data_IF_891201983941
#
_entry.id   IF_891201983941
#
_cell.length_a   1.000
_cell.length_b   1.000
_cell.length_c   1.000
_cell.angle_alpha   90.00
_cell.angle_beta   90.00
_cell.angle_gamma   90.00
#
_symmetry.space_group_name_H-M   'P 1'
#
loop_
_entity.id
_entity.type
_entity.pdbx_description
1 polymer ?
#
# COMPACT_ATOMS: atom_id res chain seq x y z
N UNK A 1 -5.01 -25.50 -22.86
CA UNK A 1 -4.84 -24.12 -22.70
C UNK A 1 -4.78 -23.72 -20.85
N UNK A 2 -4.08 -23.35 -20.58
CA UNK A 2 -4.03 -22.87 -19.05
C UNK A 2 -2.81 -21.62 -18.89
N UNK A 3 -2.88 -21.24 -20.17
CA UNK A 3 -1.52 -20.21 -19.89
C UNK A 3 -2.05 -18.35 -19.77
N UNK A 4 -3.15 -18.97 -20.08
CA UNK A 4 -3.86 -17.22 -19.90
C UNK A 4 -4.21 -16.53 -18.44
N UNK A 5 -3.78 -17.07 -16.81
CA UNK A 5 -3.71 -16.41 -16.30
C UNK A 5 -2.83 -16.06 -15.44
N UNK A 6 -1.36 -15.86 -15.95
CA UNK A 6 -0.42 -15.23 -15.04
C UNK A 6 -0.20 -14.08 -16.06
N UNK A 7 -0.51 -13.06 -15.51
CA UNK A 7 -0.16 -10.98 -16.09
C UNK A 7 1.44 -11.27 -15.92
N UNK A 8 1.84 -11.00 -16.96
CA UNK A 8 2.69 -10.60 -17.69
C UNK A 8 4.08 -10.91 -16.65
N UNK A 9 4.76 -11.97 -16.45
CA UNK A 9 5.88 -12.22 -16.10
C UNK A 9 6.70 -12.15 -17.16
N UNK A 10 8.04 -11.07 -17.59
CA UNK A 10 8.65 -11.11 -18.53
C UNK A 10 9.20 -12.62 -18.60
N UNK A 11 8.98 -13.81 -20.02
CA UNK A 11 9.12 -14.65 -20.61
C UNK A 11 10.78 -14.65 -19.51
N UNK A 12 11.13 -13.96 -19.54
CA UNK A 12 12.96 -14.18 -19.38
C UNK A 12 12.96 -14.32 -17.17
N UNK A 13 12.07 -14.10 -17.04
CA UNK A 13 12.12 -13.75 -15.42
C UNK A 13 11.17 -14.96 -14.82
N UNK A 14 10.47 -15.82 -16.06
CA UNK A 14 9.93 -16.90 -15.40
C UNK A 14 10.45 -18.01 -15.09
N UNK A 15 10.61 -18.19 -13.47
CA UNK A 15 10.79 -19.71 -13.07
C UNK A 15 10.50 -21.01 -13.67
N UNK A 16 9.67 -21.31 -14.05
CA UNK A 16 9.37 -21.95 -15.02
C UNK A 16 9.59 -22.34 -16.03
N UNK A 17 10.80 -22.83 -16.65
CA UNK A 17 11.59 -23.48 -17.80
C UNK A 17 10.52 -24.59 -17.79
N UNK A 18 9.10 -25.06 -18.71
CA UNK A 18 8.66 -26.14 -19.24
C UNK A 18 9.57 -26.38 -20.35
N UNK A 19 10.05 -27.20 -20.43
CA UNK A 19 10.57 -28.10 -21.49
C UNK A 19 9.77 -28.66 -22.31
N UNK A 20 9.81 -28.30 -23.48
CA UNK A 20 8.62 -28.71 -24.45
C UNK A 20 8.60 -30.29 -24.86
N UNK A 21 7.92 -30.67 -24.32
CA UNK A 21 7.88 -32.28 -24.90
C UNK A 21 8.09 -32.18 -26.32
N UNK A 22 8.07 -33.18 -26.90
CA UNK A 22 8.75 -33.77 -28.36
C UNK A 22 7.35 -33.50 -29.18
N UNK A 23 6.55 -33.33 -29.94
CA UNK A 23 5.79 -33.68 -31.10
C UNK A 23 6.19 -34.10 -32.02
N UNK A 24 6.60 -35.73 -32.04
CA UNK A 24 6.64 -36.30 -33.26
C UNK A 24 4.81 -36.28 -33.69
N UNK A 25 5.12 -35.70 -35.54
CA UNK A 25 3.88 -35.77 -35.87
C UNK A 25 3.68 -37.32 -36.72
N UNK A 26 2.73 -37.49 -36.68
CA UNK A 26 2.57 -39.02 -37.58
C UNK A 26 2.43 -38.85 -38.89
N UNK A 27 2.96 -39.41 -39.77
CA UNK A 27 3.02 -39.46 -41.39
C UNK A 27 1.52 -40.29 -41.46
N UNK A 28 0.95 -39.81 -42.35
CA UNK A 28 -0.24 -40.25 -42.88
C UNK A 28 -0.20 -39.96 -44.47
N UNK A 29 0.16 -41.20 -44.96
CA UNK A 29 0.02 -41.34 -46.60
C UNK A 29 -1.15 -41.32 -46.99
N UNK A 30 -1.56 -40.96 -47.45
CA UNK A 30 -2.62 -40.97 -48.85
C UNK A 30 -2.28 -40.15 -50.40
N UNK A 31 -2.40 -41.64 -51.03
CA UNK A 31 -2.49 -41.24 -52.84
C UNK A 31 -4.01 -41.25 -53.02
N UNK A 32 -4.00 -40.39 -53.87
CA UNK A 32 -5.21 -40.15 -55.35
C UNK A 32 -5.80 -39.28 -55.77
N UNK A 33 -5.01 -39.32 -57.30
CA UNK A 33 -5.44 -39.03 -58.57
C UNK A 33 -6.00 -37.23 -58.40
N UNK A 34 -5.27 -36.88 -59.48
CA UNK A 34 -5.60 -35.47 -60.36
C UNK A 34 -7.15 -35.62 -61.08
N UNK A 35 -7.53 -34.06 -60.77
CA UNK A 35 -8.29 -33.18 -61.85
C UNK A 35 -8.60 -32.01 -61.72
N UNK A 36 -8.23 -31.53 -62.42
CA UNK A 36 -8.39 -30.07 -62.43
C UNK A 36 -8.79 -28.51 -61.50
N UNK A 37 -8.10 -27.48 -61.49
CA UNK A 37 -7.70 -26.27 -61.79
C UNK A 37 -8.85 -25.05 -61.88
N UNK A 38 -8.78 -24.07 -61.09
CA UNK A 38 -10.03 -22.95 -61.06
C UNK A 38 -10.92 -22.74 -59.59
N UNK A 39 -10.58 -23.06 -58.02
CA UNK A 39 -11.22 -22.39 -57.31
C UNK A 39 -10.07 -21.45 -56.84
N UNK A 40 -9.68 -20.35 -56.39
CA UNK A 40 -8.89 -19.25 -56.31
C UNK A 40 -9.14 -18.77 -55.09
N UNK A 41 -9.75 -19.34 -53.90
CA UNK A 41 -10.25 -19.02 -52.88
C UNK A 41 -9.42 -19.66 -51.39
N UNK A 42 -8.12 -20.14 -51.87
CA UNK A 42 -6.78 -20.32 -50.96
C UNK A 42 -5.85 -19.12 -50.16
N UNK A 43 -5.90 -17.87 -51.61
CA UNK A 43 -5.05 -16.55 -51.09
C UNK A 43 -5.30 -15.90 -50.12
N UNK A 44 -6.39 -15.73 -49.82
CA UNK A 44 -6.77 -14.78 -48.31
C UNK A 44 -6.66 -15.91 -47.21
N UNK A 45 -7.07 -16.62 -47.26
CA UNK A 45 -6.64 -17.07 -45.43
C UNK A 45 -5.37 -17.49 -45.56
N UNK A 46 -5.03 -18.12 -46.27
CA UNK A 46 -3.18 -18.06 -46.40
C UNK A 46 -2.44 -17.04 -45.21
N UNK A 47 -2.84 -16.50 -46.39
CA UNK A 47 -2.10 -14.95 -45.96
C UNK A 47 -2.42 -14.41 -44.72
N UNK A 48 -4.03 -14.49 -44.43
CA UNK A 48 -4.14 -14.20 -43.19
C UNK A 48 -3.65 -14.91 -41.66
N UNK A 49 -3.12 -16.20 -42.33
CA UNK A 49 -2.96 -17.07 -41.14
C UNK A 49 -1.40 -17.02 -40.76
N UNK A 50 -0.66 -16.23 -42.23
CA UNK A 50 0.80 -15.86 -41.67
C UNK A 50 1.21 -14.65 -41.31
N UNK A 51 0.07 -13.76 -41.36
CA UNK A 51 0.25 -12.50 -41.08
C UNK A 51 0.14 -12.42 -39.42
N UNK A 52 0.16 -13.50 -39.30
CA UNK A 52 -0.58 -13.44 -37.26
C UNK A 52 0.84 -14.20 -36.81
N UNK A 53 0.93 -14.92 -37.53
CA UNK A 53 3.19 -15.57 -37.00
C UNK A 53 3.89 -14.02 -37.42
N UNK A 54 3.95 -13.68 -37.61
CA UNK A 54 4.50 -12.42 -38.11
C UNK A 54 4.57 -11.20 -36.72
N UNK A 55 3.53 -11.53 -35.94
CA UNK A 55 3.52 -10.40 -34.83
C UNK A 55 4.89 -10.73 -34.07
N UNK A 56 5.80 -9.94 -33.51
CA UNK A 56 7.51 -9.92 -32.95
C UNK A 56 6.74 -9.91 -31.55
N UNK A 57 6.33 -11.39 -31.14
CA UNK A 57 6.36 -11.29 -29.44
C UNK A 57 7.23 -10.86 -28.58
N UNK A 58 8.67 -11.27 -29.32
CA UNK A 58 9.77 -10.87 -28.23
C UNK A 58 10.15 -9.33 -28.49
N UNK A 59 9.53 -8.02 -29.52
CA UNK A 59 9.37 -6.72 -29.34
C UNK A 59 8.51 -6.36 -28.60
N UNK A 60 7.37 -6.84 -28.28
CA UNK A 60 7.00 -6.30 -27.37
C UNK A 60 6.59 -6.95 -25.33
N UNK A 61 7.62 -8.32 -25.76
CA UNK A 61 8.51 -8.63 -24.36
C UNK A 61 9.28 -7.67 -23.99
N UNK A 62 10.11 -7.29 -24.55
CA UNK A 62 11.09 -5.75 -24.43
C UNK A 62 10.78 -4.95 -24.17
N UNK A 63 9.28 -4.24 -25.36
CA UNK A 63 8.60 -3.50 -24.72
C UNK A 63 8.09 -3.37 -23.20
N UNK A 64 7.03 -4.27 -23.02
CA UNK A 64 6.84 -4.43 -21.75
C UNK A 64 7.95 -4.65 -20.51
N UNK A 65 8.82 -4.91 -20.73
CA UNK A 65 10.14 -5.04 -20.09
C UNK A 65 10.45 -4.01 -19.43
N UNK A 66 10.35 -2.91 -20.68
CA UNK A 66 11.20 -1.54 -20.61
C UNK A 66 10.32 -0.82 -19.57
N UNK A 67 9.10 -0.98 -20.31
CA UNK A 67 7.90 -0.23 -19.09
C UNK A 67 7.71 -0.43 -17.70
N UNK A 68 7.91 -1.72 -17.21
CA UNK A 68 8.04 -2.01 -15.95
C UNK A 68 9.41 -1.91 -15.69
N UNK A 69 10.61 -1.39 -16.38
CA UNK A 69 11.59 -1.04 -15.10
C UNK A 69 11.66 0.28 -15.21
N UNK A 70 10.96 0.80 -15.52
CA UNK A 70 10.34 2.63 -15.59
C UNK A 70 9.65 2.90 -14.19
N UNK A 71 8.43 1.77 -14.54
CA UNK A 71 7.55 1.93 -13.45
C UNK A 71 8.80 1.67 -11.85
N UNK A 72 9.40 0.58 -12.19
CA UNK A 72 10.00 0.39 -10.87
C UNK A 72 10.87 1.11 -10.43
N UNK A 73 11.84 2.03 -10.96
CA UNK A 73 12.21 3.15 -10.89
C UNK A 73 11.72 4.49 -10.40
N UNK A 74 10.93 4.53 -11.08
CA UNK A 74 9.50 5.93 -10.36
C UNK A 74 9.21 5.34 -8.89
N UNK A 75 8.62 4.41 -8.66
CA UNK A 75 8.37 3.36 -7.38
C UNK A 75 9.22 3.57 -6.37
N UNK A 76 10.59 3.46 -6.96
CA UNK A 76 11.85 3.19 -6.17
C UNK A 76 12.14 4.97 -5.52
N UNK A 77 12.19 5.29 -6.71
CA UNK A 77 12.49 7.17 -6.06
C UNK A 77 11.21 7.84 -5.18
N UNK A 78 10.20 7.56 -5.50
CA UNK A 78 8.77 7.86 -4.65
C UNK A 78 9.36 6.80 -3.33
N UNK A 79 9.52 6.10 -3.02
CA UNK A 79 10.12 5.38 -1.99
C UNK A 79 11.23 5.48 -1.27
N UNK A 80 12.39 6.08 -1.66
CA UNK A 80 13.51 6.90 -1.33
C UNK A 80 13.07 8.51 -0.60
N UNK A 81 12.40 8.74 -1.39
CA UNK A 81 11.86 10.45 -1.12
C UNK A 81 11.20 10.06 0.11
N UNK A 82 10.21 9.29 0.32
CA UNK A 82 9.56 8.95 1.29
C UNK A 82 10.54 8.56 3.11
N UNK A 83 11.16 7.83 2.56
CA UNK A 83 12.33 7.19 3.72
C UNK A 83 12.85 8.69 3.90
N UNK A 84 13.52 9.28 3.08
CA UNK A 84 14.55 10.70 3.42
C UNK A 84 13.64 11.53 3.94
N UNK A 85 12.09 11.69 4.02
CA UNK A 85 10.88 12.81 4.54
C UNK A 85 10.80 12.10 6.37
N UNK A 86 10.76 10.89 6.45
CA UNK A 86 10.70 10.37 7.37
C UNK A 86 12.07 10.35 8.30
N UNK A 87 13.10 10.78 7.78
CA UNK A 87 14.43 10.83 8.52
C UNK A 87 14.18 12.06 8.98
N UNK A 88 14.33 13.14 8.03
CA UNK A 88 13.88 14.36 8.14
C UNK A 88 13.10 14.86 9.38
N UNK A 89 12.00 14.54 9.46
CA UNK A 89 10.63 14.42 10.29
C UNK A 89 11.39 14.27 11.77
N UNK A 90 12.17 13.15 11.78
CA UNK A 90 13.03 12.21 13.13
C UNK A 90 13.89 13.41 13.67
N UNK A 91 14.69 14.37 12.53
CA UNK A 91 15.78 14.75 13.29
C UNK A 91 14.63 16.08 13.64
N UNK A 92 13.71 17.14 13.06
CA UNK A 92 13.19 18.54 13.15
C UNK A 92 12.61 18.15 14.51
N UNK A 93 11.80 16.94 15.21
CA UNK A 93 11.30 16.59 16.21
C UNK A 93 12.02 16.70 17.37
N UNK A 94 11.14 17.23 18.63
CA UNK A 94 11.67 17.43 19.74
C UNK A 94 10.74 16.16 20.72
N UNK A 95 12.26 16.23 21.96
CA UNK A 95 11.35 15.14 22.87
C UNK A 95 11.07 15.86 23.72
N UNK A 96 9.49 14.74 24.53
CA UNK A 96 8.60 15.94 25.23
C UNK A 96 9.56 16.19 26.60
N UNK A 97 8.41 17.51 27.05
CA UNK A 97 9.28 17.64 28.69
C UNK A 97 8.77 16.76 29.56
N UNK A 98 8.33 17.01 30.82
CA UNK A 98 8.69 16.14 31.98
C UNK A 98 7.00 16.23 32.23
N UNK A 99 5.92 17.50 31.65
CA UNK A 99 4.95 17.21 32.31
C UNK A 99 3.90 16.89 30.94
N UNK A 100 4.57 16.99 29.90
CA UNK A 100 3.46 15.86 28.45
C UNK A 100 4.47 14.37 28.41
N UNK A 101 5.13 14.41 29.01
CA UNK A 101 5.62 12.40 29.49
C UNK A 101 4.53 11.73 30.07
N UNK A 102 4.48 13.21 31.24
CA UNK A 102 3.38 12.64 32.64
C UNK A 102 2.03 12.83 32.08
N UNK A 103 1.75 13.57 30.97
CA UNK A 103 -0.16 13.62 30.29
C UNK A 103 0.54 11.98 29.78
N UNK A 104 1.19 11.99 28.59
CA UNK A 104 1.22 11.07 27.88
C UNK A 104 1.24 9.33 28.61
N UNK A 105 2.30 9.38 29.61
CA UNK A 105 1.82 8.21 30.70
C UNK A 105 0.52 7.58 31.20
N UNK A 106 0.17 8.69 31.63
CA UNK A 106 -1.31 8.44 32.57
C UNK A 106 -2.12 8.13 31.09
N UNK A 107 -2.11 8.62 30.23
CA UNK A 107 -3.13 7.92 29.03
C UNK A 107 -3.11 7.10 28.69
N UNK A 108 -1.57 6.10 28.77
CA UNK A 108 -1.59 5.27 28.46
C UNK A 108 -1.00 4.25 29.50
N UNK A 109 -0.90 4.42 30.65
CA UNK A 109 -0.80 3.40 31.89
C UNK A 109 -1.10 1.91 32.15
N UNK A 110 -2.80 1.99 31.74
CA UNK A 110 -3.57 0.94 31.74
C UNK A 110 -3.03 0.39 30.34
N UNK A 111 -2.01 0.65 29.42
CA UNK A 111 -1.30 -0.63 28.22
C UNK A 111 -0.22 -0.57 28.24
N UNK A 112 0.12 -1.76 28.94
CA UNK A 112 1.51 -2.55 29.00
C UNK A 112 2.62 -1.61 28.20
N UNK A 113 2.80 -0.79 28.90
CA UNK A 113 4.12 -0.05 27.69
C UNK A 113 5.05 -0.82 26.82
N UNK A 114 5.09 -1.25 25.82
CA UNK A 114 6.41 -1.65 24.64
C UNK A 114 7.37 -1.05 24.66
N UNK A 115 8.76 -1.25 25.33
CA UNK A 115 9.89 -0.66 25.90
C UNK A 115 10.51 0.29 24.42
N UNK A 116 9.94 0.04 23.28
CA UNK A 116 10.41 -0.21 21.49
C UNK A 116 9.54 1.19 21.23
N UNK A 117 8.61 1.98 21.88
CA UNK A 117 7.55 3.19 21.53
C UNK A 117 8.27 4.83 21.93
N UNK A 118 8.81 5.51 21.13
CA UNK A 118 8.76 6.84 21.62
C UNK A 118 8.05 7.89 20.80
N UNK A 119 7.61 8.24 21.90
CA UNK A 119 7.10 9.77 21.49
C UNK A 119 7.67 11.04 21.38
N UNK A 120 7.17 11.58 20.36
CA UNK A 120 8.10 13.10 19.87
C UNK A 120 7.15 13.79 19.50
N UNK A 121 7.59 15.38 19.84
CA UNK A 121 6.45 16.31 19.69
C UNK A 121 7.50 16.49 18.01
N UNK A 122 6.55 17.76 17.35
CA UNK A 122 7.10 18.55 16.08
C UNK A 122 6.58 19.56 15.81
N UNK A 123 6.94 20.62 15.67
CA UNK A 123 6.39 21.63 14.86
C UNK A 123 5.83 21.59 13.28
N UNK A 124 7.05 20.51 12.51
CA UNK A 124 6.68 20.69 11.06
C UNK A 124 5.56 19.98 10.43
N UNK A 125 4.66 19.45 11.81
CA UNK A 125 3.87 19.01 11.15
C UNK A 125 2.33 19.51 11.55
N UNK A 126 1.11 18.82 10.88
CA UNK A 126 0.27 19.40 10.27
C UNK A 126 -0.73 18.22 11.34
N UNK A 127 -0.73 17.16 11.36
CA UNK A 127 -1.23 15.87 11.74
C UNK A 127 -0.27 14.99 12.34
N UNK A 128 -0.52 14.34 13.69
CA UNK A 128 0.03 12.62 14.32
C UNK A 128 0.53 12.03 12.76
N UNK A 129 1.80 11.76 13.51
CA UNK A 129 2.06 10.52 12.36
C UNK A 129 2.68 9.39 13.13
N UNK A 130 2.70 8.16 12.78
CA UNK A 130 3.49 6.98 13.09
C UNK A 130 4.33 6.28 12.31
N UNK A 131 5.54 6.09 12.33
CA UNK A 131 6.06 5.45 11.54
C UNK A 131 7.62 4.46 12.30
N UNK A 132 7.89 3.58 11.74
CA UNK A 132 9.15 2.86 12.14
C UNK A 132 10.75 3.33 11.45
N UNK A 133 11.47 3.63 12.21
CA UNK A 133 12.94 4.19 12.22
C UNK A 133 14.08 3.20 12.93
N UNK A 134 14.17 2.11 12.80
CA UNK A 134 14.79 1.22 14.32
C UNK A 134 13.88 1.43 15.66
N UNK A 135 13.11 2.32 15.56
CA UNK A 135 12.00 1.86 16.71
C UNK A 135 10.61 2.62 16.32
N UNK A 136 9.53 2.00 16.96
CA UNK A 136 8.02 3.05 16.86
C UNK A 136 8.48 4.17 17.00
N UNK A 137 8.47 5.71 16.44
CA UNK A 137 8.29 6.47 16.88
C UNK A 137 6.60 7.55 16.38
N UNK A 138 5.81 7.57 17.26
CA UNK A 138 4.50 8.61 17.06
C UNK A 138 5.40 10.24 17.21
N UNK A 139 4.95 11.14 16.43
CA UNK A 139 5.28 12.14 16.44
C UNK A 139 4.06 13.08 16.06
N UNK A 140 3.76 13.76 17.57
CA UNK A 140 2.78 14.72 17.89
C UNK A 140 2.64 16.40 17.16
N UNK A 141 1.75 16.83 16.43
CA UNK A 141 2.24 18.07 16.58
C UNK A 141 2.20 18.93 17.78
N UNK A 142 2.93 20.01 17.99
CA UNK A 142 3.24 21.00 19.12
C UNK A 142 1.97 21.51 19.72
N UNK A 143 1.12 22.09 18.26
CA UNK A 143 -0.14 22.51 18.74
C UNK A 143 -1.03 22.01 19.54
N UNK A 144 -1.15 19.63 19.31
CA UNK A 144 -1.96 19.14 20.40
C UNK A 144 -1.66 19.20 21.91
N UNK A 145 -0.49 19.42 21.94
CA UNK A 145 -0.38 19.64 24.13
C UNK A 145 -0.46 21.13 24.52
N UNK A 146 -0.86 22.31 23.05
CA UNK A 146 -1.55 23.51 23.56
C UNK A 146 -2.36 23.91 23.95
N UNK A 147 -3.40 23.05 22.79
CA UNK A 147 -4.63 23.30 22.45
C UNK A 147 -5.58 22.46 22.50
N UNK A 148 -5.42 21.79 23.42
CA UNK A 148 -6.78 20.44 22.71
C UNK A 148 -7.28 19.70 24.17
N UNK A 149 -8.37 20.11 24.91
CA UNK A 149 -8.93 19.30 25.75
C UNK A 149 -8.06 17.72 25.94
N UNK A 150 -8.57 17.59 27.07
CA UNK A 150 -7.35 17.00 27.43
C UNK A 150 -7.83 15.50 26.53
N UNK A 151 -8.99 15.26 26.45
CA UNK A 151 -9.53 14.10 25.81
C UNK A 151 -9.67 13.67 24.38
N UNK A 152 -9.59 15.10 23.78
CA UNK A 152 -9.10 14.94 22.19
C UNK A 152 -8.03 14.24 22.22
N UNK A 153 -6.55 14.96 22.65
CA UNK A 153 -5.49 14.64 22.90
C UNK A 153 -5.42 12.80 23.25
N UNK A 154 -6.02 12.17 24.61
CA UNK A 154 -5.96 10.88 24.85
C UNK A 154 -6.83 10.20 23.22
N UNK A 155 -7.54 10.30 22.97
CA UNK A 155 -8.33 9.38 21.26
C UNK A 155 -7.01 9.78 20.66
N UNK A 156 -6.11 10.44 20.23
CA UNK A 156 -5.23 10.45 19.15
C UNK A 156 -4.13 9.57 19.50
N UNK A 157 -3.26 9.86 20.84
CA UNK A 157 -2.60 9.18 21.79
C UNK A 157 -2.64 7.95 21.25
N UNK A 158 -3.97 7.57 21.54
CA UNK A 158 -4.74 6.09 21.68
C UNK A 158 -4.51 5.55 20.39
N UNK A 159 -4.88 6.04 19.27
CA UNK A 159 -4.99 5.72 17.95
C UNK A 159 -3.89 5.22 17.61
N UNK A 160 -2.63 6.19 17.30
CA UNK A 160 -1.54 6.27 16.93
C UNK A 160 -0.27 5.36 17.69
N UNK A 161 -0.82 4.88 18.77
CA UNK A 161 -0.02 4.15 19.85
C UNK A 161 -0.42 2.80 19.15
N UNK A 162 -2.12 2.60 18.95
CA UNK A 162 -2.62 1.24 17.95
C UNK A 162 -1.72 0.95 16.50
N UNK A 163 -1.40 1.67 16.08
CA UNK A 163 -0.48 1.87 14.94
C UNK A 163 0.72 1.40 15.27
N UNK A 164 1.44 1.94 16.47
CA UNK A 164 2.67 1.63 16.75
C UNK A 164 2.79 -0.02 17.49
N UNK A 165 1.61 -0.02 18.62
CA UNK A 165 1.63 -1.86 18.56
C UNK A 165 1.53 -2.85 17.77
N UNK A 166 0.59 -2.42 16.63
CA UNK A 166 0.37 -3.35 16.05
C UNK A 166 1.33 -3.66 14.38
N UNK A 167 2.45 -2.62 14.74
CA UNK A 167 3.60 -2.45 13.67
C UNK A 167 3.16 -2.19 12.31
N UNK A 168 2.20 -1.17 12.52
CA UNK A 168 1.25 -1.43 10.71
C UNK A 168 1.99 -0.47 9.82
N UNK A 169 3.28 0.48 10.66
CA UNK A 169 3.96 0.84 9.10
C UNK A 169 5.23 0.11 9.05
N UNK A 170 5.81 -0.86 9.93
CA UNK A 170 6.17 -1.93 9.33
C UNK A 170 5.81 -2.64 8.12
N UNK A 171 4.49 -3.37 8.30
CA UNK A 171 3.35 -4.02 7.25
C UNK A 171 4.04 -3.12 5.99
N UNK A 172 3.63 -1.90 6.31
CA UNK A 172 3.39 -0.86 5.76
C UNK A 172 4.45 -0.54 4.31
N UNK A 173 6.30 -0.55 4.58
CA UNK A 173 7.07 -0.28 4.79
C UNK A 173 7.55 -2.35 3.42
N UNK A 174 7.72 -3.22 4.38
CA UNK A 174 7.18 -4.50 3.51
C UNK A 174 6.01 -4.57 2.03
N UNK A 175 5.61 -4.05 2.36
CA UNK A 175 4.37 -4.14 1.36
C UNK A 175 4.86 -3.03 -0.16
N UNK A 176 4.93 -2.38 0.41
CA UNK A 176 6.10 -0.89 -0.54
C UNK A 176 7.05 -2.16 -1.29
N UNK A 177 8.24 -2.62 -0.76
CA UNK A 177 9.21 -3.10 -1.49
C UNK A 177 8.23 -4.10 -2.17
N UNK A 178 7.50 -5.44 -2.11
CA UNK A 178 6.62 -5.92 -3.12
C UNK A 178 6.21 -5.59 -4.04
N UNK A 179 5.18 -4.12 -3.74
CA UNK A 179 4.37 -3.30 -4.16
C UNK A 179 5.30 -3.06 -5.96
N UNK A 180 6.73 -2.90 -5.73
CA UNK A 180 7.74 -1.70 -6.45
C UNK A 180 7.95 -3.41 -7.51
N UNK A 181 8.54 -4.45 -6.89
CA UNK A 181 8.79 -5.30 -7.53
C UNK A 181 7.89 -6.17 -8.36
N UNK A 182 6.40 -6.22 -7.67
CA UNK A 182 5.61 -6.60 -8.33
C UNK A 182 4.25 -5.74 -9.05
N UNK A 183 5.08 -4.42 -9.26
CA UNK A 183 4.44 -3.41 -9.54
C UNK A 183 3.52 -3.44 -11.20
N UNK A 184 3.79 -5.28 -12.29
CA UNK A 184 2.91 -5.34 -12.58
C UNK A 184 1.88 -5.75 -12.60
N UNK A 185 1.23 -5.98 -10.96
CA UNK A 185 -0.15 -6.89 -10.69
C UNK A 185 -0.51 -5.79 -10.10
N UNK A 186 -1.80 -5.27 -10.74
CA UNK A 186 -2.58 -4.60 -10.05
C UNK A 186 -3.45 -5.53 -8.98
N UNK A 187 -3.10 -6.65 -8.21
CA UNK A 187 -3.85 -6.97 -6.97
C UNK A 187 -3.09 -6.87 -6.13
N UNK A 188 -1.63 -6.36 -6.12
CA UNK A 188 -0.79 -6.28 -5.14
C UNK A 188 -1.14 -4.46 -4.54
N UNK A 189 -0.89 -3.34 -5.70
CA UNK A 189 -1.93 -2.66 -5.24
C UNK A 189 -3.11 -2.03 -4.75
N UNK A 190 -4.45 -3.22 -4.72
CA UNK A 190 -5.57 -3.37 -4.29
C UNK A 190 -5.63 -3.86 -2.47
N UNK A 191 -4.66 -4.92 -2.34
CA UNK A 191 -4.59 -5.39 -1.22
C UNK A 191 -3.70 -4.48 -0.55
N UNK A 192 -3.01 -3.60 -0.67
CA UNK A 192 -1.72 -2.61 0.15
C UNK A 192 -3.31 -1.43 0.45
N UNK A 193 -4.49 -0.94 -0.50
CA UNK A 193 -5.20 -0.42 -0.40
C UNK A 193 -5.66 -1.07 1.03
N UNK A 194 -6.03 -2.25 0.75
CA UNK A 194 -7.07 -3.02 1.80
C UNK A 194 -6.43 -3.03 2.83
N UNK A 195 -4.88 -3.25 3.54
CA UNK A 195 -4.57 -3.67 4.71
C UNK A 195 -4.24 -2.48 5.27
N UNK A 196 -4.38 -0.88 4.72
CA UNK A 196 -3.92 0.56 4.94
C UNK A 196 -5.55 0.44 5.60
N UNK A 197 -6.41 0.61 4.98
CA UNK A 197 -8.52 0.48 5.56
C UNK A 197 -8.07 -0.01 7.00
N UNK A 198 -7.90 -1.65 6.34
CA UNK A 198 -7.88 -2.54 8.09
C UNK A 198 -7.08 -1.81 8.83
N UNK A 199 -6.02 -1.20 9.01
CA UNK A 199 -5.21 -0.46 9.65
C UNK A 199 -5.85 0.39 10.32
N UNK A 200 -6.67 1.31 9.89
CA UNK A 200 -7.37 2.57 10.48
C UNK A 200 -8.11 1.64 10.92
N UNK A 201 -9.12 1.04 11.12
CA UNK A 201 -10.59 0.04 11.40
C UNK A 201 -9.92 -0.31 12.66
N UNK A 202 -8.64 -1.30 12.70
CA UNK A 202 -8.26 -1.63 14.06
C UNK A 202 -7.69 -0.55 14.64
N UNK A 203 -7.30 0.24 14.72
CA UNK A 203 -6.52 1.79 15.30
C UNK A 203 -8.20 1.98 16.30
N UNK A 204 -8.85 2.49 15.14
CA UNK A 204 -10.34 3.16 15.68
C UNK A 204 -11.06 1.79 16.73
N UNK A 205 -10.72 0.80 16.64
CA UNK A 205 -11.72 -0.39 17.53
C UNK A 205 -10.76 -0.27 19.02
N UNK A 206 -9.62 -0.04 18.92
CA UNK A 206 -8.60 0.21 19.73
C UNK A 206 -8.74 1.69 20.43
N UNK A 207 -9.25 1.91 20.03
CA UNK A 207 -9.75 3.75 20.63
C UNK A 207 -11.16 3.24 21.29
N UNK A 208 -12.14 2.71 20.58
CA UNK A 208 -13.23 2.41 21.26
C UNK A 208 -13.51 1.39 22.11
N UNK A 209 -12.52 0.32 22.58
CA UNK A 209 -12.29 -0.56 23.65
C UNK A 209 -11.76 0.02 24.68
N UNK A 210 -10.98 1.41 24.50
CA UNK A 210 -10.25 2.23 25.86
C UNK A 210 -10.88 3.89 26.03
N UNK A 211 -12.34 3.68 25.51
CA UNK A 211 -12.74 4.77 25.95
C UNK A 211 -14.63 4.17 26.44
N UNK A 212 -15.26 5.16 27.22
CA UNK A 212 -16.68 5.28 27.58
C UNK A 212 -17.31 5.28 26.48
N UNK A 213 -18.41 4.20 26.44
CA UNK A 213 -19.31 4.81 25.47
C UNK A 213 -19.53 5.95 24.81
N UNK A 214 -19.72 6.75 26.18
CA UNK A 214 -20.71 8.06 26.02
C UNK A 214 -19.48 8.97 24.93
N UNK A 215 -18.59 8.42 25.06
CA UNK A 215 -17.37 9.60 24.31
C UNK A 215 -17.62 8.89 22.81
N UNK A 216 -17.95 8.23 22.25
CA UNK A 216 -17.56 7.58 21.07
C UNK A 216 -18.00 8.60 20.41
N UNK A 217 -19.11 9.37 20.49
CA UNK A 217 -19.57 10.75 19.53
C UNK A 217 -18.22 11.73 19.97
N UNK A 218 -17.82 11.79 20.77
CA UNK A 218 -16.97 13.04 20.86
C UNK A 218 -15.65 12.45 19.97
N UNK A 219 -15.31 11.05 19.90
CA UNK A 219 -14.14 10.52 19.02
C UNK A 219 -14.52 10.91 17.89
N UNK A 220 -15.87 10.32 17.30
CA UNK A 220 -15.91 10.43 15.78
C UNK A 220 -15.70 12.29 15.54
N UNK A 221 -16.42 12.55 16.31
CA UNK A 221 -15.91 14.35 15.68
C UNK A 221 -14.87 14.87 16.22
N UNK A 222 -13.94 14.60 16.85
CA UNK A 222 -12.12 14.45 16.56
C UNK A 222 -11.77 14.02 15.66
N UNK A 223 -12.07 13.31 14.91
CA UNK A 223 -11.71 12.10 13.67
C UNK A 223 -12.08 13.30 12.58
N UNK A 224 -13.27 13.54 12.31
CA UNK A 224 -13.81 14.37 11.84
C UNK A 224 -13.30 16.07 11.83
N UNK A 225 -12.95 16.63 12.62
CA UNK A 225 -12.32 17.72 12.65
C UNK A 225 -10.90 17.72 12.44
N UNK A 226 -10.40 16.55 12.51
CA UNK A 226 -9.02 16.19 11.95
C UNK A 226 -8.80 16.50 10.52
N UNK A 227 -9.95 15.22 9.92
CA UNK A 227 -9.66 15.07 8.27
C UNK A 227 -10.00 16.67 7.94
N UNK A 228 -11.10 17.29 8.05
CA UNK A 228 -11.10 18.78 7.66
C UNK A 228 -10.61 19.48 8.01
N UNK A 229 -9.87 19.84 9.29
CA UNK A 229 -9.22 20.87 9.37
C UNK A 229 -7.83 21.14 8.80
N UNK A 230 -7.53 19.70 8.29
CA UNK A 230 -5.65 19.65 7.63
C UNK A 230 -5.76 19.80 6.32
N UNK A 231 -5.46 20.87 5.59
CA UNK A 231 -5.42 20.80 3.89
C UNK A 231 -4.64 19.51 3.89
N UNK A 232 -5.08 19.34 2.37
CA UNK A 232 -4.16 18.03 2.11
C UNK A 232 -2.81 17.75 2.17
N UNK A 233 -2.14 17.51 3.03
CA UNK A 233 -0.92 17.10 2.87
C UNK A 233 -0.05 16.16 2.56
N UNK A 234 1.02 16.53 2.30
CA UNK A 234 1.98 15.54 1.11
C UNK A 234 1.70 14.10 2.01
N UNK A 235 1.26 13.17 1.26
CA UNK A 235 1.16 11.78 1.96
C UNK A 235 2.26 11.26 2.14
N UNK A 236 2.97 10.88 2.97
CA UNK A 236 3.66 9.59 3.25
C UNK A 236 3.85 8.50 2.69
N UNK A 237 4.38 7.60 1.79
CA UNK A 237 3.29 6.06 1.90
C UNK A 237 4.13 5.03 2.52
N UNK A 238 5.09 5.29 3.30
CA UNK A 238 5.67 4.92 4.58
C UNK A 238 5.24 5.11 5.80
N UNK A 239 3.90 5.91 6.28
CA UNK A 239 3.40 6.24 7.30
C UNK A 239 1.87 6.25 7.57
N UNK A 240 0.88 6.02 8.67
CA UNK A 240 -0.04 6.19 9.00
C UNK A 240 -0.34 7.70 9.52
N UNK A 241 -1.35 8.71 9.33
CA UNK A 241 -1.57 9.48 9.86
C UNK A 241 -2.92 10.12 9.95
N UNK A 242 -3.57 9.68 11.70
CA UNK A 242 -4.54 10.32 11.87
C UNK A 242 -5.31 11.20 11.06
N UNK A 243 -5.41 11.92 10.23
CA UNK A 243 -6.17 12.25 9.13
C UNK A 243 -6.08 11.40 7.90
N UNK A 244 -6.09 10.47 7.46
CA UNK A 244 -6.11 9.13 6.74
C UNK A 244 -6.19 10.26 4.92
N UNK A 245 -7.46 9.55 4.43
CA UNK A 245 -8.18 9.81 3.46
C UNK A 245 -9.54 9.53 2.98
N UNK A 246 -10.09 11.18 2.87
CA UNK A 246 -11.32 11.34 3.19
C UNK A 246 -12.12 10.22 2.56
N UNK A 247 -11.54 9.47 1.40
CA UNK A 247 -12.70 7.91 0.91
C UNK A 247 -13.03 6.85 2.51
N UNK A 248 -11.57 7.09 3.29
CA UNK A 248 -11.49 6.34 4.58
C UNK A 248 -12.92 7.03 5.25
N UNK A 249 -13.04 7.99 5.53
CA UNK A 249 -13.65 8.53 6.58
C UNK A 249 -14.74 8.16 7.00
N UNK A 250 -15.65 8.09 5.89
CA UNK A 250 -17.37 7.78 5.80
C UNK A 250 -17.15 5.84 6.15
N UNK A 251 -16.00 5.11 6.01
CA UNK A 251 -16.28 3.64 6.48
C UNK A 251 -15.64 3.56 7.53
N UNK A 252 -14.88 4.26 8.58
CA UNK A 252 -14.07 4.81 9.91
C UNK A 252 -15.38 4.99 10.78
N UNK A 253 -16.39 5.75 10.47
CA UNK A 253 -17.55 6.80 11.09
C UNK A 253 -18.54 5.30 11.01
N UNK A 254 -19.00 4.70 10.62
CA UNK A 254 -19.81 3.45 10.06
C UNK A 254 -19.27 2.66 11.31
N UNK A 255 -18.18 2.05 11.37
CA UNK A 255 -17.68 0.88 12.31
C UNK A 255 -17.70 1.10 13.48
N UNK A 256 -17.58 3.20 13.98
CA UNK A 256 -17.35 3.32 15.08
C UNK A 256 -19.05 3.48 15.60
N UNK A 257 -20.35 2.89 14.87
CA UNK A 257 -21.34 3.37 15.55
C UNK A 257 -22.09 1.74 15.47
N UNK A 258 -21.22 1.07 15.18
CA UNK A 258 -21.59 -0.39 15.21
C UNK A 258 -20.95 -0.99 16.94
#
# INVERSE_FOLDING_TARGET
>A
MLAGLIPFIPIKFSFIKFNNVNNQAPTVESKSHDLNHNINTTKPIQEFTTDIHKFNWDSIDNICTVIWIVLVIILSFKFLKALLYLKYLKKQSLYLNENEKNKIDTILFNHQYKKNIVIRKAEAIQSPITFWYGKYIILIPSSYFKSVIDKRLKYIILHEYAHAKNRDTLHLIIFNIFSIIMSYNPLVHIVKRKIIHDNEVEADRFVLNNINKNEFKTYAESIMDSVLKTPFSNKNILSHSFNGKKSLLKSRLINIKE
#
